data_IF_627025068536
#
_entry.id   IF_627025068536
#
_cell.length_a   1.000
_cell.length_b   1.000
_cell.length_c   1.000
_cell.angle_alpha   90.00
_cell.angle_beta   90.00
_cell.angle_gamma   90.00
#
_symmetry.space_group_name_H-M   'P 1'
#
loop_
_entity.id
_entity.type
_entity.pdbx_description
1 polymer ?
#
# COMPACT_ATOMS: atom_id res chain seq x y z
N UNK A 1 7.28 -17.41 25.51
CA UNK A 1 7.22 -18.05 24.07
C UNK A 1 6.44 -17.29 22.88
N UNK A 2 7.44 -16.73 22.03
CA UNK A 2 6.81 -16.04 20.84
C UNK A 2 5.37 -16.05 19.95
N UNK A 3 4.03 -15.78 21.02
CA UNK A 3 3.46 -15.64 19.14
C UNK A 3 3.62 -15.64 18.37
N UNK A 4 3.53 -16.47 16.93
CA UNK A 4 3.11 -16.16 15.82
C UNK A 4 1.88 -16.04 15.05
N UNK A 5 0.93 -15.03 14.40
CA UNK A 5 0.07 -14.87 14.22
C UNK A 5 -0.19 -14.09 12.41
N UNK A 6 -0.84 -13.96 11.63
CA UNK A 6 -1.13 -13.38 10.47
C UNK A 6 -1.32 -12.07 10.74
N UNK A 7 -1.04 -10.95 9.95
CA UNK A 7 -1.24 -9.68 9.95
C UNK A 7 -2.49 -9.37 9.70
N UNK A 8 -3.20 -10.66 8.94
CA UNK A 8 -4.70 -10.13 8.36
C UNK A 8 -5.76 -10.96 9.32
N UNK A 9 -5.31 -11.36 10.27
CA UNK A 9 -6.08 -12.02 11.35
C UNK A 9 -5.60 -11.16 12.90
N UNK A 10 -5.00 -10.21 13.15
CA UNK A 10 -4.67 -9.34 13.98
C UNK A 10 -4.67 -7.76 14.06
N UNK A 11 -4.28 -7.34 12.75
CA UNK A 11 -4.75 -5.78 12.37
C UNK A 11 -5.85 -5.81 11.47
N UNK A 12 -7.06 -5.54 12.04
CA UNK A 12 -8.15 -5.23 11.33
C UNK A 12 -9.18 -4.10 11.67
N UNK A 13 -8.17 -3.05 12.09
CA UNK A 13 -8.72 -1.65 12.51
C UNK A 13 -7.62 -0.85 12.62
N UNK A 14 -8.02 0.68 12.55
CA UNK A 14 -6.90 1.67 12.89
C UNK A 14 -6.94 1.34 14.49
N UNK A 15 -8.03 0.90 14.75
CA UNK A 15 -7.94 0.81 16.47
C UNK A 15 -6.86 -0.05 17.05
N UNK A 16 -6.71 -1.25 16.41
CA UNK A 16 -5.75 -2.32 16.31
C UNK A 16 -4.53 -2.19 16.25
N UNK A 17 -4.06 -1.14 15.29
CA UNK A 17 -2.74 -0.37 15.22
C UNK A 17 -2.72 0.40 16.52
N UNK A 18 -3.60 1.43 16.23
CA UNK A 18 -2.88 2.12 17.82
C UNK A 18 -2.61 1.52 18.76
N UNK A 19 -3.45 0.62 19.23
CA UNK A 19 -2.85 -0.50 20.57
C UNK A 19 -2.17 -1.17 20.50
N UNK A 20 -1.50 -1.82 19.23
CA UNK A 20 -0.73 -2.66 19.43
C UNK A 20 0.75 -1.88 19.01
N UNK A 21 0.82 -1.22 17.74
CA UNK A 21 1.85 -0.76 17.67
C UNK A 21 2.18 0.85 18.34
N UNK A 22 1.25 1.21 19.19
CA UNK A 22 2.10 2.60 20.13
C UNK A 22 1.78 3.83 19.10
N UNK A 23 0.83 4.03 18.18
CA UNK A 23 0.25 4.90 16.93
C UNK A 23 -0.50 6.06 17.53
N UNK A 24 -0.27 6.87 17.04
CA UNK A 24 -1.13 8.20 17.37
C UNK A 24 -1.90 8.32 15.83
N UNK A 25 -2.93 9.09 15.44
CA UNK A 25 -3.24 9.83 14.43
C UNK A 25 -2.75 11.47 14.73
N UNK A 26 -2.32 11.52 13.19
CA UNK A 26 -1.58 13.42 13.15
C UNK A 26 -3.11 14.09 13.56
N UNK A 27 -3.15 14.51 13.90
CA UNK A 27 -4.00 16.05 13.72
C UNK A 27 -4.01 16.95 12.75
N UNK A 28 -2.50 17.58 12.45
CA UNK A 28 -2.38 17.89 11.74
C UNK A 28 -2.43 17.73 9.77
N UNK A 29 -3.76 18.19 9.22
CA UNK A 29 -3.84 18.03 7.71
C UNK A 29 -2.40 18.44 7.01
N UNK A 30 -1.83 19.25 6.95
CA UNK A 30 -0.48 19.22 6.44
C UNK A 30 0.65 18.48 6.50
N UNK A 31 0.76 17.51 7.82
CA UNK A 31 1.45 16.64 7.87
C UNK A 31 2.33 15.43 6.69
N UNK A 32 1.76 15.89 5.69
CA UNK A 32 2.50 15.19 4.38
C UNK A 32 2.00 16.31 3.39
N UNK A 33 2.64 17.70 2.96
CA UNK A 33 1.86 18.18 2.18
C UNK A 33 2.83 18.19 0.98
N UNK A 34 3.51 17.08 1.06
CA UNK A 34 4.39 16.93 -0.52
C UNK A 34 3.58 16.04 -1.53
N UNK A 35 2.36 15.75 -0.85
CA UNK A 35 0.97 15.57 -2.00
C UNK A 35 0.03 16.27 -2.06
N UNK A 36 0.16 17.52 -2.03
CA UNK A 36 -0.97 18.44 -1.92
C UNK A 36 -0.53 19.71 -2.43
N UNK A 37 0.61 19.54 -2.59
CA UNK A 37 1.45 20.82 -3.14
C UNK A 37 2.46 20.40 -4.20
N UNK A 38 2.38 21.08 -5.20
CA UNK A 38 3.40 20.67 -6.52
C UNK A 38 3.37 19.64 -7.54
N UNK A 39 2.29 19.09 -7.36
CA UNK A 39 2.33 17.42 -7.81
C UNK A 39 2.28 17.79 -9.98
N UNK A 40 3.30 16.93 -10.12
CA UNK A 40 2.96 17.43 -11.84
C UNK A 40 1.85 16.70 -12.49
N UNK A 41 1.42 17.83 -13.24
CA UNK A 41 0.36 17.30 -14.03
C UNK A 41 0.75 15.60 -15.02
N UNK A 42 -0.78 15.45 -15.02
CA UNK A 42 -0.31 14.36 -16.06
C UNK A 42 -0.39 14.51 -17.61
N UNK A 43 0.85 14.14 -18.60
CA UNK A 43 0.32 14.61 -19.52
C UNK A 43 -0.76 13.74 -20.32
N UNK A 44 -0.79 13.95 -21.93
CA UNK A 44 -1.61 13.20 -22.32
C UNK A 44 -1.66 11.76 -22.92
N UNK A 45 -0.90 11.13 -22.69
CA UNK A 45 -0.41 9.73 -22.48
C UNK A 45 -0.51 9.10 -21.37
N UNK A 46 -0.34 9.88 -20.21
CA UNK A 46 -0.33 9.27 -19.25
C UNK A 46 -2.38 9.46 -18.86
N UNK A 47 -2.97 10.38 -19.03
CA UNK A 47 -4.63 10.57 -18.79
C UNK A 47 -4.99 9.22 -19.57
N UNK A 48 -4.27 9.13 -20.76
CA UNK A 48 -5.22 8.03 -21.98
C UNK A 48 -4.98 6.91 -21.11
N UNK A 49 -3.84 6.37 -20.98
CA UNK A 49 -3.37 5.28 -19.88
C UNK A 49 -4.16 4.80 -18.83
N UNK A 50 -4.49 5.90 -17.61
CA UNK A 50 -5.33 5.96 -16.96
C UNK A 50 -6.83 5.13 -17.35
N UNK A 51 -7.34 6.35 -17.99
CA UNK A 51 -8.77 6.39 -18.81
C UNK A 51 -9.00 5.02 -19.37
N UNK A 52 -8.01 4.05 -20.10
CA UNK A 52 -8.04 2.68 -20.60
C UNK A 52 -8.31 1.95 -18.96
N UNK A 53 -7.54 1.85 -18.90
CA UNK A 53 -7.25 1.15 -16.87
C UNK A 53 -8.56 1.00 -16.07
N UNK A 54 -9.12 2.67 -16.37
CA UNK A 54 -10.44 2.52 -15.88
C UNK A 54 -11.54 1.85 -16.71
N UNK A 55 -11.69 2.11 -18.13
CA UNK A 55 -12.50 1.32 -18.72
C UNK A 55 -12.16 0.03 -18.41
N UNK A 56 -10.90 -0.56 -18.48
CA UNK A 56 -11.25 -2.47 -18.41
C UNK A 56 -11.88 -2.44 -17.21
N UNK A 57 -11.32 -1.71 -16.14
CA UNK A 57 -11.37 -1.93 -14.75
C UNK A 57 -13.82 -2.04 -14.78
N UNK A 58 -14.18 -1.30 -14.94
CA UNK A 58 -15.32 -0.67 -15.40
C UNK A 58 -16.36 -1.96 -16.14
N UNK A 59 -15.68 -2.14 -17.46
CA UNK A 59 -16.20 -3.17 -17.96
C UNK A 59 -16.32 -4.75 -17.51
N UNK A 60 -14.94 -5.29 -16.66
CA UNK A 60 -15.21 -6.61 -16.27
C UNK A 60 -15.76 -6.20 -15.02
N UNK A 61 -15.97 -5.41 -13.49
CA UNK A 61 -16.65 -5.56 -12.83
C UNK A 61 -18.34 -5.79 -12.86
N UNK A 62 -18.80 -5.66 -14.20
CA UNK A 62 -19.97 -5.36 -14.66
C UNK A 62 -20.68 -6.92 -14.51
N UNK A 63 -19.77 -8.11 -14.74
CA UNK A 63 -20.26 -9.10 -14.69
C UNK A 63 -19.88 -9.94 -13.58
N UNK A 64 -19.60 -9.33 -12.51
CA UNK A 64 -19.78 -10.10 -11.37
C UNK A 64 -18.19 -8.57 -10.24
N UNK A 65 -18.20 -10.12 -9.04
CA UNK A 65 -16.50 -9.96 -8.22
C UNK A 65 -15.55 -9.99 -8.84
N UNK A 66 -15.00 -9.08 -8.97
CA UNK A 66 -13.14 -9.33 -9.28
C UNK A 66 -12.27 -9.92 -8.34
N UNK A 67 -11.45 -10.86 -8.13
CA UNK A 67 -11.06 -11.45 -7.59
C UNK A 67 -9.22 -10.54 -7.64
N UNK A 68 -8.83 -10.82 -6.38
CA UNK A 68 -7.10 -9.69 -6.16
C UNK A 68 -6.67 -10.11 -7.26
N UNK A 69 -6.45 -11.35 -7.73
CA UNK A 69 -5.71 -11.67 -8.61
C UNK A 69 -6.04 -10.89 -9.93
N UNK A 70 -7.68 -10.71 -10.09
CA UNK A 70 -7.54 -9.97 -11.88
C UNK A 70 -7.68 -8.39 -11.25
N UNK A 71 -7.72 -8.24 -10.01
CA UNK A 71 -7.74 -6.22 -9.82
C UNK A 71 -5.97 -6.01 -10.46
N UNK A 72 -5.11 -6.90 -9.43
CA UNK A 72 -3.37 -7.03 -9.98
C UNK A 72 -3.80 -6.83 -11.80
N UNK A 73 -4.17 -8.19 -12.55
CA UNK A 73 -4.08 -7.84 -13.52
C UNK A 73 -4.93 -6.75 -14.38
N UNK A 74 -5.63 -5.97 -14.10
CA UNK A 74 -6.45 -5.13 -14.59
C UNK A 74 -6.09 -3.72 -14.27
N UNK A 75 -5.39 -3.63 -13.27
CA UNK A 75 -5.49 -2.22 -12.24
C UNK A 75 -3.92 -2.10 -11.85
N UNK A 76 -3.50 -2.81 -10.96
CA UNK A 76 -2.21 -2.37 -10.43
C UNK A 76 -1.10 -2.78 -11.45
N UNK A 77 -0.96 -4.32 -12.25
CA UNK A 77 0.24 -3.94 -12.98
C UNK A 77 0.21 -2.84 -14.20
N UNK A 78 -0.77 -2.76 -14.76
CA UNK A 78 -0.69 -1.33 -15.76
C UNK A 78 -0.52 -0.06 -15.18
N UNK A 79 -0.82 -0.34 -14.08
CA UNK A 79 -0.66 1.36 -13.50
C UNK A 79 0.76 1.42 -12.78
N UNK A 80 1.42 -0.06 -12.49
CA UNK A 80 2.60 0.31 -12.24
C UNK A 80 3.51 0.41 -13.54
N UNK A 81 3.32 -0.32 -14.72
CA UNK A 81 3.81 -0.18 -16.22
C UNK A 81 3.86 1.85 -16.63
N UNK A 82 2.69 2.31 -16.17
CA UNK A 82 2.44 3.27 -16.56
C UNK A 82 3.44 4.69 -15.83
N UNK A 83 3.25 4.42 -14.56
CA UNK A 83 4.54 4.89 -13.99
C UNK A 83 6.01 4.58 -13.75
N UNK A 84 5.93 3.58 -14.75
CA UNK A 84 7.44 3.23 -14.91
C UNK A 84 8.31 2.55 -13.55
N UNK A 85 7.12 1.53 -13.29
CA UNK A 85 8.33 1.24 -11.74
C UNK A 85 8.07 -0.57 -12.33
N UNK A 86 8.02 -0.83 -13.61
CA UNK A 86 8.35 -1.90 -14.24
C UNK A 86 10.24 -1.73 -14.33
N UNK A 87 10.23 -0.88 -15.00
CA UNK A 87 11.76 -0.27 -15.73
C UNK A 87 12.59 -0.03 -14.51
N UNK A 88 14.08 0.29 -14.98
CA UNK A 88 15.36 0.71 -14.02
C UNK A 88 15.06 1.55 -13.54
N UNK A 89 15.07 2.36 -12.75
CA UNK A 89 16.71 1.31 -11.69
C UNK A 89 15.19 0.64 -10.38
N UNK A 90 14.11 0.74 -10.39
CA UNK A 90 13.19 0.00 -10.05
C UNK A 90 12.63 -1.59 -10.02
N UNK A 91 12.86 -2.12 -8.89
CA UNK A 91 13.02 -3.37 -8.77
C UNK A 91 11.31 -4.05 -7.80
N UNK A 92 10.33 -5.23 -8.69
CA UNK A 92 9.06 -5.61 -8.00
C UNK A 92 9.49 -6.81 -7.21
N UNK A 93 9.24 -6.74 -5.79
CA UNK A 93 9.08 -7.81 -4.63
C UNK A 93 7.98 -8.33 -4.91
N UNK A 94 7.13 -9.68 -5.53
CA UNK A 94 5.49 -9.94 -5.16
C UNK A 94 5.65 -11.61 -5.81
N UNK A 95 5.06 -11.82 -4.47
CA UNK A 95 4.76 -11.43 -2.96
C UNK A 95 5.73 -11.77 -1.85
N UNK A 96 6.38 -10.02 -1.14
CA UNK A 96 7.10 -9.97 -0.16
C UNK A 96 6.98 -10.06 1.16
N UNK A 97 7.12 -11.15 1.96
CA UNK A 97 7.17 -11.30 3.27
C UNK A 97 7.90 -10.65 4.11
N UNK A 98 6.76 -10.09 5.09
CA UNK A 98 6.98 -9.07 6.40
C UNK A 98 7.45 -9.97 7.80
N UNK A 99 7.62 -9.61 8.01
CA UNK A 99 7.72 -9.86 10.06
C UNK A 99 7.88 -8.26 10.68
N UNK A 100 6.49 -8.21 12.13
CA UNK A 100 6.47 -7.00 12.61
C UNK A 100 6.28 -7.68 13.78
N UNK A 101 7.29 -7.07 14.41
CA UNK A 101 8.31 -7.69 16.01
C UNK A 101 7.66 -6.37 16.96
N UNK A 102 6.41 -6.85 18.18
CA UNK A 102 5.83 -6.31 18.96
C UNK A 102 6.53 -6.59 20.52
N UNK A 103 6.78 -6.14 20.97
CA UNK A 103 7.89 -6.03 22.16
C UNK A 103 6.60 -6.08 23.19
N UNK A 104 5.67 -5.80 23.64
CA UNK A 104 4.85 -5.66 24.52
C UNK A 104 3.21 -5.65 24.01
N UNK A 105 2.92 -6.92 24.25
CA UNK A 105 3.51 -8.64 24.43
C UNK A 105 4.19 -8.82 23.17
N UNK A 106 5.19 -9.78 23.75
CA UNK A 106 6.03 -9.86 22.77
C UNK A 106 5.51 -10.89 22.09
N UNK A 107 5.42 -10.47 20.62
CA UNK A 107 3.99 -11.23 19.43
C UNK A 107 5.63 -11.14 17.98
N UNK A 108 5.34 -11.79 17.09
CA UNK A 108 5.92 -11.85 16.03
C UNK A 108 3.92 -11.64 15.07
N UNK A 109 4.10 -10.96 14.67
CA UNK A 109 2.92 -10.57 12.97
C UNK A 109 3.59 -10.91 11.91
N UNK A 110 3.20 -11.50 11.39
CA UNK A 110 3.62 -11.87 9.77
C UNK A 110 2.84 -11.38 8.48
N UNK A 111 3.10 -11.05 7.37
CA UNK A 111 2.22 -10.85 6.35
C UNK A 111 3.14 -10.99 5.28
N UNK A 112 2.50 -10.84 4.10
CA UNK A 112 3.01 -10.70 2.53
C UNK A 112 2.33 -10.06 1.68
N UNK A 113 3.21 -8.90 1.46
CA UNK A 113 2.78 -7.67 0.60
C UNK A 113 2.74 -7.90 -0.23
N UNK A 114 1.17 -7.88 -1.31
CA UNK A 114 1.46 -8.09 -2.28
C UNK A 114 2.20 -8.02 -3.79
N UNK A 115 2.59 -6.46 -3.93
CA UNK A 115 3.23 -5.93 -4.76
C UNK A 115 4.27 -4.87 -3.95
N UNK A 116 5.71 -4.76 -3.52
CA UNK A 116 6.95 -4.24 -2.77
C UNK A 116 7.62 -3.37 -4.61
N UNK A 117 7.27 -2.08 -4.35
CA UNK A 117 8.15 -1.60 -5.69
C UNK A 117 9.45 -1.01 -4.78
N UNK A 118 10.92 -1.43 -5.26
CA UNK A 118 12.23 -1.13 -4.20
C UNK A 118 12.87 -0.35 -5.41
N UNK A 119 13.55 0.82 -4.80
CA UNK A 119 15.09 1.04 -5.40
C UNK A 119 16.46 0.91 -4.71
N UNK A 120 16.67 -0.31 -4.96
CA UNK A 120 17.94 -0.50 -4.10
C UNK A 120 17.44 -0.98 -2.58
N UNK A 121 17.56 -0.04 -1.19
CA UNK A 121 17.09 -0.52 0.11
C UNK A 121 15.82 0.28 0.64
N UNK A 122 15.63 1.00 -0.82
CA UNK A 122 14.54 1.65 -0.38
C UNK A 122 12.95 1.53 -0.91
N UNK A 123 12.14 1.46 0.16
CA UNK A 123 11.04 0.97 -0.30
C UNK A 123 10.35 2.65 -0.96
N UNK A 124 9.59 1.97 -2.33
CA UNK A 124 9.33 2.86 -3.33
C UNK A 124 7.64 3.36 -3.28
N UNK A 125 7.24 1.74 -3.66
CA UNK A 125 5.44 1.48 -3.39
C UNK A 125 5.71 0.14 -2.84
N UNK A 126 4.57 0.07 -2.09
CA UNK A 126 3.31 -0.69 -1.37
C UNK A 126 2.28 -1.20 -2.05
N UNK A 127 1.51 -2.35 -2.17
CA UNK A 127 0.54 -2.05 -2.98
C UNK A 127 -0.09 -3.34 -1.67
N UNK A 128 -1.70 -3.33 -1.67
CA UNK A 128 -2.21 -4.47 -0.93
C UNK A 128 -3.07 -4.34 -1.80
N UNK A 129 -3.61 -5.34 -2.78
CA UNK A 129 -5.32 -5.35 -3.53
C UNK A 129 -6.17 -6.15 -2.32
N UNK A 130 -7.00 -6.00 -2.91
CA UNK A 130 -7.85 -6.43 -1.96
C UNK A 130 -9.18 -6.97 -3.25
N UNK A 131 -10.58 -7.62 -3.06
CA UNK A 131 -11.75 -7.82 -4.06
C UNK A 131 -12.13 -6.74 -4.31
N UNK A 132 -12.72 -6.52 -5.04
CA UNK A 132 -13.81 -5.17 -5.32
C UNK A 132 -14.74 -5.23 -4.58
N UNK A 133 -15.11 -6.12 -3.91
CA UNK A 133 -16.40 -6.02 -2.79
C UNK A 133 -15.74 -5.41 -1.45
N UNK A 134 -14.58 -5.61 -1.47
CA UNK A 134 -13.82 -5.04 -0.02
C UNK A 134 -13.63 -3.78 0.21
N UNK A 135 -13.85 -2.67 0.82
CA UNK A 135 -13.94 -1.26 0.94
C UNK A 135 -12.52 -1.00 1.11
N UNK A 136 -11.98 0.07 0.13
CA UNK A 136 -10.58 0.06 0.54
C UNK A 136 -10.50 0.69 1.60
N UNK A 137 -11.10 1.34 2.64
CA UNK A 137 -10.89 1.57 3.97
C UNK A 137 -10.00 0.74 4.78
N UNK A 138 -11.04 -0.64 4.53
CA UNK A 138 -10.53 -2.05 5.39
C UNK A 138 -9.31 -2.79 5.27
N UNK A 139 -8.41 -1.94 4.12
CA UNK A 139 -7.41 -2.49 3.44
C UNK A 139 -6.36 -1.13 4.26
N UNK A 140 -6.55 -0.32 4.87
CA UNK A 140 -5.65 0.81 5.02
C UNK A 140 -4.71 0.19 6.63
N UNK A 141 -5.45 -0.26 7.81
CA UNK A 141 -4.64 -1.25 8.83
C UNK A 141 -3.71 -2.11 8.48
N UNK A 142 -3.53 -3.04 7.32
CA UNK A 142 -2.71 -3.77 6.97
C UNK A 142 -1.55 -3.41 6.08
N UNK A 143 -2.25 -2.07 5.25
CA UNK A 143 -0.95 -1.22 4.67
C UNK A 143 -0.32 -0.57 5.11
N UNK A 144 -0.92 -0.21 6.94
CA UNK A 144 0.01 0.53 7.15
C UNK A 144 1.31 -0.58 8.55
N UNK A 145 0.35 -1.49 8.59
CA UNK A 145 1.16 -2.55 9.52
C UNK A 145 2.50 -2.97 8.73
N UNK A 146 2.29 -3.29 7.78
CA UNK A 146 3.55 -3.47 6.71
C UNK A 146 4.67 -2.52 6.47
N UNK A 147 4.11 -0.65 6.31
CA UNK A 147 4.96 0.32 6.45
C UNK A 147 5.62 0.08 7.81
N UNK A 148 5.16 -0.60 8.98
CA UNK A 148 5.43 -0.03 10.27
C UNK A 148 6.81 -1.12 10.37
N UNK A 149 6.94 -1.79 9.25
CA UNK A 149 8.56 -3.18 9.22
C UNK A 149 9.22 -2.60 8.53
N UNK A 150 9.45 -1.61 7.86
CA UNK A 150 10.25 -1.05 7.50
C UNK A 150 11.20 -0.42 7.74
N UNK A 151 10.85 0.21 9.89
CA UNK A 151 11.92 0.82 10.38
C UNK A 151 12.65 -0.48 11.04
N UNK A 152 14.06 -0.52 10.71
CA UNK A 152 15.04 -0.45 11.78
C UNK A 152 15.06 0.65 12.68
N UNK A 153 15.53 0.37 13.98
CA UNK A 153 15.27 1.59 14.95
C UNK A 153 16.61 2.93 14.86
N UNK A 154 16.70 3.20 13.49
CA UNK A 154 18.01 4.27 12.85
C UNK A 154 17.31 4.66 11.44
N UNK A 155 16.74 4.44 10.98
CA UNK A 155 16.56 5.61 9.12
C UNK A 155 15.52 6.52 9.57
N UNK A 156 15.75 7.28 9.16
CA UNK A 156 14.82 8.75 8.89
C UNK A 156 13.69 8.76 8.52
N UNK A 157 12.27 8.93 9.38
CA UNK A 157 11.13 8.63 9.35
C UNK A 157 10.34 9.31 8.06
N UNK A 158 10.96 10.05 7.40
CA UNK A 158 10.44 11.28 6.50
C UNK A 158 10.24 10.40 5.25
N UNK A 159 10.95 9.56 4.78
CA UNK A 159 10.87 8.64 3.30
C UNK A 159 9.60 7.82 3.50
N UNK A 160 8.95 7.28 4.37
CA UNK A 160 8.56 6.36 4.71
C UNK A 160 6.76 6.69 4.28
N UNK A 161 6.45 8.37 4.51
CA UNK A 161 5.41 8.60 4.68
C UNK A 161 5.06 9.15 3.27
N UNK A 162 5.62 9.98 2.41
CA UNK A 162 5.53 9.90 1.28
C UNK A 162 4.81 8.72 0.68
N UNK A 163 4.04 7.52 0.51
CA UNK A 163 3.94 6.58 0.19
C UNK A 163 2.51 6.62 0.67
N UNK A 164 2.27 6.85 2.01
CA UNK A 164 0.66 6.90 2.22
C UNK A 164 -0.45 7.52 1.85
N UNK A 165 -0.10 8.68 0.47
CA UNK A 165 -1.06 9.57 0.29
C UNK A 165 -1.59 9.62 -0.97
N UNK A 166 -0.94 8.26 -1.55
CA UNK A 166 -1.02 8.12 -3.26
C UNK A 166 -2.40 7.17 -3.08
N UNK A 167 -2.86 5.79 -1.87
CA UNK A 167 -4.07 5.09 -1.60
C UNK A 167 -5.50 5.95 -1.53
N UNK A 168 -5.25 7.40 -0.43
CA UNK A 168 -6.90 7.75 -0.16
C UNK A 168 -7.70 8.64 -1.54
N UNK A 169 -6.72 9.08 -2.63
CA UNK A 169 -7.34 9.60 -3.24
C UNK A 169 -7.65 9.09 -5.09
N UNK A 170 -6.84 7.94 -4.92
CA UNK A 170 -7.93 7.28 -6.49
C UNK A 170 -9.11 6.95 -6.20
N UNK A 171 -10.03 7.68 -5.51
CA UNK A 171 -11.35 7.52 -4.66
C UNK A 171 -12.65 8.48 -5.10
N UNK A 172 -11.73 9.50 -5.43
CA UNK A 172 -12.49 10.92 -5.81
C UNK A 172 -12.67 11.19 -7.60
#
# INVERSE_FOLDING_TARGET
>A
MVSTVGITDTIKSLSDLQTRCHLHQAEDENFFNEWLTDLPQLNTQEQSGVTRIKQRYDYHRIDGLLLEGTINLLVVSPLLELAGFLDSPYRIRSPYGINLEIEEPEETIRGFIDVLVVQEKLWIFVVESKRNSIPVVAAIPQLLAYMLTILPTGINQYLVWLQMAMNLYLLN
#
